data_IF_135880844701
#
_entry.id   IF_135880844701
#
_cell.length_a   1.000
_cell.length_b   1.000
_cell.length_c   1.000
_cell.angle_alpha   90.00
_cell.angle_beta   90.00
_cell.angle_gamma   90.00
#
_symmetry.space_group_name_H-M   'P 1'
#
loop_
_entity.id
_entity.type
_entity.pdbx_description
1 polymer ?
#
# COMPACT_ATOMS: atom_id res chain seq x y z
N UNK A 1 10.18 -12.39 22.17
CA UNK A 1 9.12 -10.85 20.92
C UNK A 1 9.96 -10.08 21.49
N UNK A 2 9.88 -9.24 19.82
CA UNK A 2 10.63 -7.68 19.89
C UNK A 2 9.78 -6.93 20.89
N UNK A 3 10.32 -5.92 21.78
CA UNK A 3 9.52 -5.06 22.63
C UNK A 3 9.58 -3.59 21.86
N UNK A 4 9.65 -2.93 20.81
CA UNK A 4 10.07 -1.50 20.22
C UNK A 4 9.76 -1.95 18.75
N UNK A 5 8.53 -1.45 17.81
CA UNK A 5 8.19 -1.66 16.69
C UNK A 5 6.83 -0.81 16.33
N UNK A 6 6.78 -0.71 14.99
CA UNK A 6 5.10 0.05 14.93
C UNK A 6 4.66 -1.34 13.67
N UNK A 7 3.12 -0.84 13.71
CA UNK A 7 2.72 -2.09 13.61
C UNK A 7 2.05 -1.39 11.97
N UNK A 8 2.02 -1.69 10.82
CA UNK A 8 1.28 -0.77 10.17
C UNK A 8 0.01 -1.93 9.18
N UNK A 9 -0.67 -0.74 8.61
CA UNK A 9 -1.72 -1.42 7.38
C UNK A 9 -1.84 -0.28 6.43
N UNK A 10 -2.26 -0.57 5.50
CA UNK A 10 -2.77 0.65 4.66
C UNK A 10 -3.90 -0.38 3.59
N UNK A 11 -4.45 1.22 3.09
CA UNK A 11 -5.90 0.45 2.64
C UNK A 11 -5.77 1.24 1.06
N UNK A 12 -5.72 0.84 -0.25
CA UNK A 12 -5.48 0.83 -1.36
C UNK A 12 -6.93 1.38 -2.21
N UNK A 13 -6.30 1.57 -3.27
CA UNK A 13 -7.61 1.32 -4.66
C UNK A 13 -7.22 0.51 -5.31
N UNK A 14 -6.57 -0.47 -5.00
CA UNK A 14 -6.27 -1.77 -5.57
C UNK A 14 -5.00 -2.61 -5.12
N UNK A 15 -4.97 -3.87 -6.11
CA UNK A 15 -3.48 -4.49 -5.62
C UNK A 15 -2.49 -4.45 -6.08
N UNK A 16 -2.33 -3.29 -7.27
CA UNK A 16 -0.94 -3.30 -7.31
C UNK A 16 -0.51 -1.62 -7.50
N UNK A 17 1.02 -2.51 -6.54
CA UNK A 17 1.75 -0.69 -6.23
C UNK A 17 2.25 0.09 -7.14
N UNK A 18 2.34 -0.37 -8.17
CA UNK A 18 2.35 -0.10 -9.61
C UNK A 18 1.83 1.26 -9.96
N UNK A 19 0.43 0.75 -10.08
CA UNK A 19 -0.72 1.22 -10.68
C UNK A 19 -1.70 2.45 -9.50
N UNK A 20 -1.77 0.87 -8.42
CA UNK A 20 -2.86 2.00 -7.56
C UNK A 20 -2.34 3.03 -5.89
N UNK A 21 -3.49 3.34 -6.10
CA UNK A 21 -2.89 4.71 -4.65
C UNK A 21 -3.30 4.03 -3.38
N UNK A 22 -2.14 4.79 -2.40
CA UNK A 22 -2.79 4.44 -1.31
C UNK A 22 -3.80 5.37 -1.03
N UNK A 23 -5.15 4.91 0.33
CA UNK A 23 -6.46 6.13 0.61
C UNK A 23 -6.45 6.12 1.90
N UNK A 24 -5.60 5.02 2.73
CA UNK A 24 -5.83 5.29 4.16
C UNK A 24 -4.42 4.43 4.53
N UNK A 25 -3.99 5.44 5.45
CA UNK A 25 -2.48 4.83 6.40
C UNK A 25 -3.01 4.56 7.86
N UNK A 26 -2.86 3.52 8.44
CA UNK A 26 -2.89 3.12 9.82
C UNK A 26 -1.45 2.42 10.38
N UNK A 27 -1.52 3.08 11.64
CA UNK A 27 -0.13 2.40 12.39
C UNK A 27 -0.42 2.11 13.82
N UNK A 28 -0.19 1.86 14.63
CA UNK A 28 0.45 1.47 16.43
C UNK A 28 2.07 1.36 16.64
N UNK A 29 2.20 2.25 17.58
CA UNK A 29 3.76 2.17 17.83
C UNK A 29 3.59 1.62 19.08
N UNK A 30 4.50 0.34 19.35
CA UNK A 30 4.95 -0.34 20.83
C UNK A 30 6.03 0.31 21.10
N UNK A 31 6.55 0.47 22.03
CA UNK A 31 7.86 1.24 23.15
C UNK A 31 7.59 0.02 24.36
N UNK A 32 8.85 -0.63 24.72
CA UNK A 32 9.24 -1.60 26.33
C UNK A 32 7.30 -2.29 26.31
N UNK A 33 7.11 -2.69 25.49
CA UNK A 33 5.67 -3.73 25.34
C UNK A 33 4.66 -2.92 25.65
N UNK A 34 4.56 -1.37 25.00
CA UNK A 34 3.53 -0.69 26.02
C UNK A 34 2.76 -0.21 24.32
N UNK A 35 1.45 0.24 23.79
CA UNK A 35 1.01 0.92 22.84
C UNK A 35 1.47 2.62 23.36
N UNK A 36 2.57 3.17 22.73
CA UNK A 36 2.63 5.05 22.67
C UNK A 36 1.98 5.83 22.27
N UNK A 37 1.79 5.27 20.77
CA UNK A 37 1.38 6.11 19.80
C UNK A 37 0.18 5.42 18.28
N UNK A 38 -0.60 6.11 18.21
CA UNK A 38 -1.47 5.78 16.59
C UNK A 38 -1.15 6.91 15.88
N UNK A 39 -1.28 6.50 14.37
CA UNK A 39 -0.93 7.26 13.21
C UNK A 39 -2.78 6.55 12.42
N UNK A 40 -3.13 7.56 12.24
CA UNK A 40 -4.23 7.46 11.00
C UNK A 40 -4.88 8.48 10.14
N UNK A 41 -4.58 8.37 8.57
CA UNK A 41 -4.71 9.49 8.16
C UNK A 41 -5.36 8.82 6.85
N UNK A 42 -6.42 9.53 6.38
CA UNK A 42 -7.16 9.24 4.94
C UNK A 42 -6.63 10.09 3.86
N UNK A 43 -6.13 9.40 2.50
CA UNK A 43 -5.78 10.20 1.99
C UNK A 43 -6.43 10.57 0.54
N UNK A 44 -6.26 11.26 -0.03
CA UNK A 44 -6.89 11.54 -1.19
C UNK A 44 -5.98 11.17 -2.55
N UNK A 45 -5.91 10.14 -3.49
CA UNK A 45 -5.75 9.67 -4.19
C UNK A 45 -5.16 10.35 -6.18
N UNK A 46 -6.21 11.33 -5.30
CA UNK A 46 -6.80 12.35 -6.98
C UNK A 46 -7.28 11.25 -8.13
N UNK A 47 -7.75 10.13 -7.65
CA UNK A 47 -8.69 8.96 -8.64
C UNK A 47 -9.91 8.82 -8.25
N UNK A 48 -11.05 8.24 -9.05
CA UNK A 48 -12.34 7.50 -8.51
C UNK A 48 -11.86 6.61 -7.46
N UNK A 49 -12.83 6.08 -6.49
CA UNK A 49 -12.86 4.86 -6.29
C UNK A 49 -13.31 4.34 -6.51
N UNK A 50 -13.33 3.02 -7.17
CA UNK A 50 -14.58 2.09 -7.44
C UNK A 50 -15.21 1.43 -6.43
N UNK A 51 -16.25 1.18 -6.97
CA UNK A 51 -17.50 0.23 -5.87
C UNK A 51 -17.09 -0.55 -5.20
N UNK A 52 -15.87 -1.71 -5.67
CA UNK A 52 -15.47 -2.62 -4.89
C UNK A 52 -14.49 -2.36 -3.90
N UNK A 53 -14.37 -1.32 -4.41
CA UNK A 53 -13.26 -0.79 -3.26
C UNK A 53 -13.92 0.28 -1.72
N UNK A 54 -14.81 0.76 -2.30
CA UNK A 54 -16.06 1.35 -1.15
C UNK A 54 -16.64 -0.23 -0.44
N UNK A 55 -16.83 -1.10 -1.07
CA UNK A 55 -17.36 -2.20 -0.59
C UNK A 55 -16.85 -3.10 0.38
N UNK A 56 -15.23 -2.96 0.14
CA UNK A 56 -14.17 -3.93 1.31
C UNK A 56 -13.83 -2.64 2.47
N UNK A 57 -13.79 -1.52 1.99
CA UNK A 57 -12.78 -0.56 3.02
C UNK A 57 -13.84 0.49 3.51
N UNK A 58 -14.59 0.37 3.26
CA UNK A 58 -15.96 1.68 3.64
C UNK A 58 -15.85 2.95 3.26
N UNK A 59 -14.57 3.13 2.53
CA UNK A 59 -14.00 4.49 1.82
C UNK A 59 -14.19 4.95 0.65
N UNK A 60 -15.18 6.10 1.07
CA UNK A 60 -16.08 6.43 -0.27
C UNK A 60 -15.36 7.65 -0.86
N UNK A 61 -14.86 8.27 -1.85
CA UNK A 61 -14.85 9.10 -2.92
C UNK A 61 -15.14 10.82 -1.86
N UNK A 62 -16.02 10.84 -1.53
CA UNK A 62 -16.86 12.05 -0.39
C UNK A 62 -15.82 11.93 0.51
N UNK A 63 -15.66 11.33 1.60
CA UNK A 63 -14.40 10.98 2.42
C UNK A 63 -12.95 11.17 2.16
N UNK A 64 -12.52 11.32 1.45
CA UNK A 64 -11.29 11.42 0.68
C UNK A 64 -10.70 12.59 -0.03
N UNK A 65 -12.03 13.17 -0.62
CA UNK A 65 -12.09 14.25 -1.51
C UNK A 65 -11.21 15.71 -0.92
N UNK A 66 -11.53 15.75 0.58
CA UNK A 66 -10.56 17.16 0.73
C UNK A 66 -9.32 16.38 1.80
N UNK A 67 -9.14 15.37 1.91
CA UNK A 67 -8.09 14.80 2.37
C UNK A 67 -6.97 15.37 2.06
N UNK A 68 -5.68 15.38 2.43
CA UNK A 68 -4.16 15.27 1.99
C UNK A 68 -3.51 14.72 1.24
N UNK A 69 -2.47 15.12 -0.05
CA UNK A 69 -2.41 14.53 -0.55
C UNK A 69 -1.36 13.58 -0.16
N UNK A 70 -0.69 12.04 -0.76
CA UNK A 70 0.33 11.22 -0.42
C UNK A 70 1.14 12.07 0.13
N UNK A 71 1.82 13.01 -0.43
CA UNK A 71 3.27 13.71 -0.63
C UNK A 71 3.13 13.99 0.79
N UNK A 72 2.22 14.96 1.67
CA UNK A 72 1.94 15.78 2.65
C UNK A 72 1.74 14.83 3.65
N UNK A 73 1.22 13.71 3.60
CA UNK A 73 1.65 12.58 4.69
C UNK A 73 2.39 12.07 4.92
N UNK A 74 3.33 11.55 3.94
CA UNK A 74 4.51 10.25 4.07
C UNK A 74 5.44 10.95 4.66
N UNK A 75 5.87 12.25 5.01
CA UNK A 75 6.96 12.56 5.68
C UNK A 75 6.62 12.75 7.58
N UNK A 76 5.41 13.01 7.22
CA UNK A 76 5.15 13.18 8.94
C UNK A 76 4.74 11.26 9.35
N UNK A 77 3.87 10.70 8.42
CA UNK A 77 4.41 8.95 8.85
C UNK A 77 5.71 8.25 8.74
N UNK A 78 6.93 9.03 7.91
CA UNK A 78 7.75 7.78 8.08
C UNK A 78 8.69 8.62 9.63
N UNK A 79 8.54 10.26 9.75
CA UNK A 79 8.63 10.52 11.16
C UNK A 79 8.26 9.68 12.36
N UNK A 80 6.69 9.15 12.27
CA UNK A 80 6.90 8.25 13.28
C UNK A 80 7.02 7.07 13.12
N UNK A 81 7.37 6.27 12.20
CA UNK A 81 7.65 5.41 11.61
C UNK A 81 9.17 4.89 12.39
N UNK A 82 10.17 6.68 11.98
CA UNK A 82 11.62 6.01 12.06
C UNK A 82 12.44 5.27 12.10
N UNK A 83 13.41 4.49 12.88
CA UNK A 83 13.93 3.27 12.71
C UNK A 83 13.69 2.18 12.96
N UNK A 84 11.96 2.40 13.89
CA UNK A 84 11.47 1.01 14.21
C UNK A 84 11.25 -0.42 13.78
N UNK A 85 11.46 -1.54 14.09
CA UNK A 85 11.02 -2.79 13.29
C UNK A 85 9.36 -2.49 12.84
N UNK A 86 9.33 -3.10 11.39
CA UNK A 86 7.85 -2.54 11.05
C UNK A 86 7.13 -4.22 11.10
N UNK A 87 6.16 -4.11 11.59
CA UNK A 87 5.18 -5.55 11.68
C UNK A 87 3.89 -5.07 11.04
N UNK A 88 3.77 -6.05 10.09
CA UNK A 88 2.19 -6.28 9.41
C UNK A 88 1.68 -7.72 8.97
N UNK A 89 0.44 -7.65 8.26
CA UNK A 89 0.18 -8.84 8.23
C UNK A 89 0.05 -9.20 6.70
N UNK A 90 1.13 -9.82 6.05
CA UNK A 90 1.52 -9.31 4.35
C UNK A 90 2.19 -8.06 4.23
N UNK A 91 3.19 -7.91 4.97
CA UNK A 91 3.41 -6.61 5.46
C UNK A 91 4.56 -6.37 4.10
N UNK A 92 4.70 -7.22 3.41
CA UNK A 92 5.36 -6.87 1.42
C UNK A 92 4.49 -6.34 0.82
N UNK A 93 2.89 -6.36 1.01
CA UNK A 93 2.26 -5.76 0.43
C UNK A 93 2.49 -3.99 0.90
N UNK A 94 2.21 -3.71 2.17
CA UNK A 94 2.36 -2.77 2.34
C UNK A 94 3.56 -1.20 2.28
N UNK A 95 4.94 -2.57 2.30
CA UNK A 95 5.97 -2.05 2.02
C UNK A 95 6.41 -1.75 0.53
N UNK A 96 5.68 -2.27 -0.09
CA UNK A 96 5.40 -2.26 -1.91
C UNK A 96 4.97 -1.07 -2.07
N UNK A 97 3.38 -0.93 -1.52
CA UNK A 97 2.93 0.32 -2.09
C UNK A 97 3.87 1.78 -0.72
N UNK A 98 4.20 1.59 -0.06
CA UNK A 98 4.75 3.03 0.64
C UNK A 98 6.18 3.26 -0.16
N UNK A 99 7.00 2.23 -0.61
CA UNK A 99 8.50 2.45 -1.26
C UNK A 99 7.73 3.19 -2.80
N UNK A 100 6.64 3.21 -3.61
CA UNK A 100 6.14 3.00 -4.20
C UNK A 100 5.99 4.65 -4.13
N UNK A 101 5.34 4.80 -3.38
CA UNK A 101 4.66 6.43 -3.18
C UNK A 101 6.02 7.43 -2.49
N UNK A 102 7.30 6.91 -1.67
CA UNK A 102 8.02 7.46 -1.37
C UNK A 102 8.72 7.91 -2.41
N UNK A 103 9.32 6.92 -3.63
CA UNK A 103 9.65 7.03 -4.53
C UNK A 103 9.13 8.47 -5.63
N UNK A 104 7.93 8.13 -5.74
CA UNK A 104 6.73 8.77 -6.94
C UNK A 104 6.94 10.49 -6.21
N UNK A 105 6.75 10.62 -4.90
CA UNK A 105 7.12 11.89 -4.01
C UNK A 105 8.56 12.37 -3.77
N UNK A 106 9.70 12.02 -4.32
CA UNK A 106 11.12 12.80 -4.41
C UNK A 106 11.16 12.06 -3.04
N UNK A 107 11.05 11.66 -2.19
CA UNK A 107 11.39 10.88 -0.57
C UNK A 107 12.55 10.11 -0.62
N UNK A 108 13.54 10.06 -1.59
CA UNK A 108 14.42 8.86 -1.96
C UNK A 108 14.96 8.44 -0.77
N UNK A 109 15.56 9.29 -0.07
CA UNK A 109 16.13 9.13 1.46
C UNK A 109 15.57 7.97 2.30
N UNK A 110 13.97 8.20 2.31
CA UNK A 110 13.43 7.13 2.94
C UNK A 110 13.59 5.21 1.83
N UNK A 111 13.51 5.45 0.66
CA UNK A 111 13.17 4.47 0.03
C UNK A 111 14.50 3.30 0.35
N UNK A 112 14.68 2.23 0.84
CA UNK A 112 15.57 1.65 1.75
C UNK A 112 15.02 0.61 2.26
N UNK A 113 15.41 -0.53 2.35
CA UNK A 113 15.01 -1.80 2.97
C UNK A 113 14.75 -1.28 4.79
N UNK A 114 14.07 -2.03 5.57
CA UNK A 114 12.91 -2.14 6.33
C UNK A 114 13.01 -3.21 6.86
N UNK A 115 13.67 -3.40 8.05
CA UNK A 115 13.64 -4.59 8.91
C UNK A 115 12.06 -4.78 9.50
N UNK A 116 11.86 -6.11 8.63
CA UNK A 116 10.19 -6.64 9.20
C UNK A 116 9.93 -7.64 9.99
N UNK A 117 8.68 -7.89 10.85
CA UNK A 117 8.30 -9.42 10.51
C UNK A 117 6.57 -9.22 10.15
N UNK A 118 6.40 -11.00 9.55
CA UNK A 118 5.23 -10.95 8.93
C UNK A 118 4.34 -11.79 9.45
N UNK A 119 3.67 -11.22 10.07
CA UNK A 119 2.60 -12.33 11.14
C UNK A 119 2.00 -13.22 10.40
N UNK A 120 1.35 -12.88 8.89
CA UNK A 120 0.91 -14.02 7.65
C UNK A 120 2.26 -14.61 7.58
N UNK A 121 3.77 -14.68 7.45
CA UNK A 121 4.55 -15.74 7.16
C UNK A 121 4.85 -16.65 8.66
N UNK A 122 4.39 -15.67 9.69
CA UNK A 122 4.78 -16.31 10.92
C UNK A 122 3.26 -17.31 11.06
N UNK A 123 1.85 -17.31 11.25
CA UNK A 123 1.12 -18.01 10.71
C UNK A 123 1.06 -19.28 9.61
N UNK A 124 1.78 -19.12 8.67
CA UNK A 124 1.88 -20.15 7.87
C UNK A 124 2.82 -21.13 8.55
N UNK A 125 3.64 -21.11 9.16
CA UNK A 125 4.69 -22.09 9.75
C UNK A 125 3.73 -22.42 10.58
N UNK A 126 3.17 -21.93 12.12
CA UNK A 126 2.62 -22.40 13.01
C UNK A 126 1.35 -23.14 12.92
N UNK A 127 0.46 -22.44 12.21
CA UNK A 127 -0.57 -23.12 12.09
C UNK A 127 -0.66 -23.78 10.91
N UNK A 128 -1.65 -25.26 11.35
CA UNK A 128 -1.32 -26.00 10.48
C UNK A 128 -2.33 -25.90 8.77
N UNK A 129 -1.46 -26.57 7.88
CA UNK A 129 -2.61 -26.70 6.66
C UNK A 129 -4.20 -26.67 6.70
N UNK A 130 -4.64 -25.86 5.70
CA UNK A 130 -6.03 -26.29 5.85
C UNK A 130 -7.20 -25.14 6.39
N UNK A 131 -6.58 -24.63 7.37
CA UNK A 131 -6.43 -23.22 8.48
C UNK A 131 -6.41 -22.05 7.85
N UNK A 132 -7.42 -21.05 7.54
CA UNK A 132 -7.40 -19.79 6.87
C UNK A 132 -6.19 -19.21 7.88
N UNK A 133 -5.38 -18.52 6.84
CA UNK A 133 -4.79 -17.27 7.55
C UNK A 133 -4.87 -15.83 7.46
N UNK A 134 -5.86 -15.64 7.05
CA UNK A 134 -6.44 -14.03 6.60
C UNK A 134 -6.41 -13.63 8.19
N UNK A 135 -6.60 -12.51 8.24
CA UNK A 135 -6.53 -11.24 10.01
C UNK A 135 -7.53 -11.56 10.52
N UNK A 136 -8.47 -11.74 9.77
CA UNK A 136 -10.45 -11.49 10.22
C UNK A 136 -10.12 -13.06 10.80
N UNK A 137 -10.10 -14.07 10.26
CA UNK A 137 -10.24 -15.64 10.74
C UNK A 137 -9.37 -15.71 11.26
N UNK A 138 -7.99 -15.27 11.76
CA UNK A 138 -6.96 -15.53 12.67
C UNK A 138 -7.57 -14.31 14.01
N UNK A 139 -7.95 -13.65 14.08
CA UNK A 139 -8.69 -12.98 15.04
C UNK A 139 -9.63 -13.50 15.45
N UNK A 140 -10.35 -14.70 14.71
CA UNK A 140 -11.96 -14.73 15.46
C UNK A 140 -10.84 -16.46 16.16
N UNK A 141 -9.76 -16.80 15.67
CA UNK A 141 -9.79 -18.23 16.27
C UNK A 141 -9.00 -17.77 17.41
N UNK A 142 -8.27 -16.69 17.68
CA UNK A 142 -7.49 -16.19 19.01
C UNK A 142 -8.32 -15.43 19.99
N UNK A 143 -9.80 -15.52 19.45
CA UNK A 143 -10.50 -14.55 20.44
C UNK A 143 -10.17 -13.20 20.49
N UNK A 144 -9.46 -12.31 19.26
CA UNK A 144 -9.40 -10.60 19.18
C UNK A 144 -10.39 -10.22 18.41
N UNK A 145 -10.81 -9.52 19.50
CA UNK A 145 -12.08 -8.17 19.57
C UNK A 145 -11.39 -7.43 17.92
N UNK A 146 -12.34 -7.28 16.90
CA UNK A 146 -12.38 -6.63 16.03
C UNK A 146 -13.35 -5.91 15.37
N UNK A 147 -13.34 -4.61 16.11
CA UNK A 147 -14.64 -3.83 15.96
C UNK A 147 -15.03 -3.14 14.18
N UNK A 148 -14.00 -2.77 13.97
CA UNK A 148 -13.90 -2.37 12.30
C UNK A 148 -13.52 -3.00 11.65
N UNK A 149 -13.46 -4.11 10.91
CA UNK A 149 -12.91 -4.36 9.74
C UNK A 149 -12.74 -3.45 8.49
N UNK A 150 -11.31 -3.54 8.16
CA UNK A 150 -10.79 -2.87 6.75
C UNK A 150 -10.73 -1.56 7.00
N UNK A 151 -10.68 -0.57 8.25
CA UNK A 151 -9.93 0.48 8.55
C UNK A 151 -8.71 0.08 8.93
N UNK A 152 -7.68 0.48 8.52
CA UNK A 152 -6.37 1.07 8.31
C UNK A 152 -6.03 0.91 10.18
N UNK A 153 -6.10 1.85 11.06
CA UNK A 153 -5.85 2.04 11.91
C UNK A 153 -6.26 0.62 13.01
N UNK A 154 -7.61 0.12 12.59
CA UNK A 154 -8.10 -1.29 13.22
C UNK A 154 -7.35 -2.13 13.09
N UNK A 155 -6.97 -2.58 11.60
CA UNK A 155 -6.26 -3.55 11.10
C UNK A 155 -4.88 -3.75 11.36
N UNK A 156 -4.19 -2.85 12.20
CA UNK A 156 -2.77 -2.32 12.52
C UNK A 156 -3.09 -3.30 14.20
N UNK A 157 -4.02 -2.45 14.78
CA UNK A 157 -4.05 -2.63 16.14
C UNK A 157 -4.36 -4.03 16.35
N UNK A 158 -5.61 -4.70 15.38
CA UNK A 158 -5.93 -6.04 15.77
C UNK A 158 -4.63 -7.06 15.17
N UNK A 159 -3.88 -6.58 13.95
CA UNK A 159 -2.45 -7.46 14.07
C UNK A 159 -1.24 -7.36 15.08
N UNK A 160 -1.26 -6.25 16.33
CA UNK A 160 -0.35 -5.94 16.99
C UNK A 160 -0.60 -7.16 17.91
N UNK A 161 -2.64 -7.34 18.62
CA UNK A 161 -2.96 -8.61 19.08
C UNK A 161 -2.43 -10.00 18.79
N UNK A 162 -2.48 -9.84 17.12
CA UNK A 162 -2.01 -11.30 16.95
C UNK A 162 -0.82 -11.46 17.16
N UNK A 163 -0.22 -10.33 16.54
CA UNK A 163 1.90 -10.93 17.01
C UNK A 163 1.96 -10.98 18.30
N UNK A 164 1.43 -10.30 18.82
CA UNK A 164 1.30 -10.98 20.93
C UNK A 164 0.69 -12.39 21.19
N UNK A 165 0.02 -12.68 20.58
CA UNK A 165 -0.46 -13.81 20.50
C UNK A 165 -0.35 -14.66 20.06
N UNK A 166 0.32 -14.88 18.97
CA UNK A 166 1.76 -16.19 18.34
C UNK A 166 2.86 -15.66 18.87
N UNK A 167 3.16 -14.64 19.28
CA UNK A 167 4.39 -14.93 20.16
C UNK A 167 4.05 -15.80 21.46
N UNK A 168 3.31 -15.68 22.15
CA UNK A 168 2.64 -16.41 23.72
C UNK A 168 2.77 -17.90 23.74
N UNK A 169 2.64 -17.96 22.34
CA UNK A 169 1.82 -19.80 22.03
C UNK A 169 3.33 -20.12 21.44
N UNK A 170 4.15 -19.73 20.82
CA UNK A 170 4.96 -20.18 19.55
C UNK A 170 6.28 -19.93 19.75
N UNK A 171 6.74 -18.62 19.98
CA UNK A 171 8.20 -18.05 20.58
C UNK A 171 8.87 -19.33 21.15
N UNK A 172 8.42 -19.84 22.09
CA UNK A 172 9.39 -20.80 22.56
C UNK A 172 9.35 -22.46 22.33
N UNK A 173 8.30 -22.79 21.09
CA UNK A 173 8.36 -23.90 20.58
C UNK A 173 9.40 -24.54 19.90
N UNK A 174 10.53 -23.80 19.75
CA UNK A 174 11.29 -23.83 18.70
C UNK A 174 11.48 -23.44 17.00
N UNK A 175 10.19 -22.78 16.95
CA UNK A 175 10.63 -21.52 16.28
C UNK A 175 10.54 -20.35 16.12
N UNK A 176 11.24 -19.90 17.21
CA UNK A 176 11.76 -19.05 17.54
C UNK A 176 12.47 -17.69 16.22
N UNK A 177 13.34 -18.76 15.14
CA UNK A 177 13.82 -18.10 14.61
C UNK A 177 13.03 -16.93 13.80
N UNK A 178 11.52 -17.46 13.42
CA UNK A 178 10.49 -16.52 12.73
C UNK A 178 9.82 -15.46 13.45
N UNK A 179 10.46 -15.50 14.28
CA UNK A 179 9.85 -14.08 14.99
C UNK A 179 10.89 -13.31 14.90
N UNK A 180 12.31 -13.55 14.50
CA UNK A 180 13.20 -12.35 14.41
C UNK A 180 13.07 -11.37 13.03
N UNK A 181 13.13 -10.07 12.83
CA UNK A 181 12.94 -9.03 12.03
C UNK A 181 14.26 -9.77 11.01
N UNK A 182 13.38 -9.68 9.52
CA UNK A 182 14.30 -10.17 8.60
C UNK A 182 14.41 -8.50 7.43
N UNK A 183 15.24 -8.52 7.08
CA UNK A 183 15.32 -7.33 6.09
C UNK A 183 14.69 -7.35 4.59
N UNK A 184 13.73 -6.30 4.45
CA UNK A 184 12.72 -6.69 3.53
C UNK A 184 13.24 -5.44 2.73
N UNK A 185 13.44 -5.21 1.25
CA UNK A 185 14.15 -4.98 0.20
C UNK A 185 12.82 -4.53 -1.09
N UNK A 186 12.29 -3.39 -0.80
CA UNK A 186 11.02 -3.71 -2.07
C UNK A 186 11.79 -2.63 -3.48
N UNK A 187 12.05 -2.79 -4.16
CA UNK A 187 12.21 -2.00 -5.30
C UNK A 187 11.22 -1.16 -6.03
N UNK A 188 11.48 0.38 -6.09
CA UNK A 188 10.11 0.99 -6.73
C UNK A 188 9.90 0.79 -7.94
N UNK A 189 8.58 0.76 -8.52
CA UNK A 189 8.61 0.49 -9.98
C UNK A 189 9.16 1.82 -10.61
N UNK A 190 9.83 1.83 -11.37
CA UNK A 190 10.45 2.87 -12.15
C UNK A 190 9.87 2.59 -13.60
N UNK A 191 9.02 3.79 -13.62
CA UNK A 191 8.29 4.25 -15.32
C UNK A 191 9.36 4.20 -16.38
N UNK A 192 9.10 3.53 -17.11
CA UNK A 192 9.54 3.48 -18.15
C UNK A 192 9.58 4.54 -19.19
N UNK A 193 10.37 5.33 -19.97
CA UNK A 193 10.48 6.53 -21.33
C UNK A 193 9.23 5.77 -21.85
N UNK A 194 8.50 6.74 -22.68
CA UNK A 194 7.60 5.99 -23.71
C UNK A 194 8.33 5.98 -25.10
N UNK A 195 8.16 4.67 -25.53
CA UNK A 195 8.83 3.98 -26.45
C UNK A 195 8.50 5.23 -27.99
N UNK A 196 9.30 5.65 -28.84
CA UNK A 196 9.35 7.08 -29.43
C UNK A 196 7.86 6.61 -30.78
N UNK A 197 7.29 4.96 -30.58
CA UNK A 197 5.92 4.67 -31.48
C UNK A 197 5.16 4.98 -30.64
N UNK A 198 4.80 5.28 -29.67
CA UNK A 198 3.75 5.36 -29.15
C UNK A 198 3.53 6.79 -28.76
N UNK A 199 4.55 7.75 -28.79
CA UNK A 199 4.83 8.97 -28.51
C UNK A 199 4.16 9.72 -29.87
N UNK A 200 4.61 9.03 -31.17
CA UNK A 200 4.15 9.23 -32.28
C UNK A 200 2.70 9.25 -32.64
N UNK A 201 2.24 7.55 -32.38
CA UNK A 201 0.68 7.50 -31.94
C UNK A 201 0.03 8.27 -31.41
N UNK A 202 0.29 8.77 -30.21
CA UNK A 202 0.12 9.69 -29.45
C UNK A 202 -0.54 10.69 -29.90
N UNK A 203 0.34 11.64 -30.87
CA UNK A 203 0.39 12.65 -31.32
C UNK A 203 0.05 12.75 -32.64
N UNK A 204 -0.21 11.28 -32.90
CA UNK A 204 -1.03 11.06 -34.64
C UNK A 204 -2.55 11.46 -34.13
N UNK A 205 -2.67 10.67 -33.20
CA UNK A 205 -4.27 10.63 -32.08
C UNK A 205 -5.13 11.54 -32.07
N UNK A 206 -4.44 12.73 -31.36
CA UNK A 206 -4.30 14.07 -30.86
C UNK A 206 -4.77 14.99 -32.11
N UNK A 207 -3.65 14.78 -33.27
CA UNK A 207 -4.20 15.69 -34.58
C UNK A 207 -5.37 14.72 -35.42
N UNK A 208 -5.93 13.96 -35.22
CA UNK A 208 -6.51 13.37 -36.05
C UNK A 208 -8.11 13.72 -35.61
N UNK A 209 -8.04 14.07 -34.03
CA UNK A 209 -9.18 14.60 -33.13
C UNK A 209 -9.45 15.96 -33.40
N UNK A 210 -8.26 16.46 -33.82
CA UNK A 210 -8.10 18.04 -33.06
C UNK A 210 -7.91 18.67 -32.02
N UNK A 211 -7.14 17.49 -30.93
CA UNK A 211 -6.97 17.88 -29.31
C UNK A 211 -5.94 18.42 -29.43
N UNK A 212 -5.99 19.42 -28.17
CA UNK A 212 -4.51 20.00 -27.98
C UNK A 212 -3.92 19.19 -26.70
N UNK A 213 -2.80 18.48 -26.14
CA UNK A 213 -2.39 18.48 -24.71
C UNK A 213 -1.54 19.28 -23.97
N UNK A 214 -2.05 19.99 -22.63
CA UNK A 214 -1.79 20.15 -21.88
C UNK A 214 -0.43 19.68 -21.50
N UNK A 215 0.04 18.55 -21.51
CA UNK A 215 1.03 17.31 -21.05
C UNK A 215 1.97 17.97 -22.39
N UNK A 216 3.59 18.03 -21.59
CA UNK A 216 4.86 17.53 -22.58
C UNK A 216 5.06 16.40 -22.83
N UNK A 217 4.23 15.99 -24.12
CA UNK A 217 4.31 14.08 -24.29
C UNK A 217 5.12 13.61 -24.69
N UNK A 218 6.68 14.25 -24.58
CA UNK A 218 7.74 13.92 -25.24
C UNK A 218 8.26 13.47 -23.96
N UNK A 219 7.64 13.59 -22.74
CA UNK A 219 8.26 13.90 -21.46
C UNK A 219 7.74 12.33 -20.34
N UNK A 220 6.15 12.00 -21.27
CA UNK A 220 6.22 11.01 -20.89
C UNK A 220 6.26 10.01 -20.55
N UNK A 221 6.11 9.37 -19.62
CA UNK A 221 6.50 7.83 -19.28
C UNK A 221 5.17 6.73 -20.46
N UNK A 222 5.36 5.46 -20.14
CA UNK A 222 4.96 4.50 -21.14
C UNK A 222 3.57 4.36 -20.83
N UNK A 223 3.29 4.42 -19.50
CA UNK A 223 2.11 4.31 -19.00
C UNK A 223 1.02 5.73 -18.92
N UNK A 224 1.84 6.70 -19.06
CA UNK A 224 0.88 8.28 -19.33
C UNK A 224 0.62 8.04 -20.47
N UNK A 225 1.27 7.32 -21.91
CA UNK A 225 1.05 7.60 -23.07
C UNK A 225 -0.18 6.87 -22.88
N UNK A 226 0.15 5.71 -22.71
CA UNK A 226 -1.24 4.55 -22.67
C UNK A 226 -2.41 4.91 -21.83
N UNK A 227 -2.21 5.17 -21.06
CA UNK A 227 -3.57 5.45 -20.51
C UNK A 227 -4.15 6.99 -21.13
N UNK A 228 -3.62 7.92 -21.24
CA UNK A 228 -3.80 8.95 -22.66
C UNK A 228 -4.44 9.08 -23.88
N UNK A 229 -3.88 7.76 -24.66
CA UNK A 229 -4.33 6.75 -26.23
C UNK A 229 -5.53 6.52 -25.26
N UNK A 230 -5.76 5.69 -24.32
CA UNK A 230 -7.10 4.92 -23.59
C UNK A 230 -7.94 5.93 -24.03
N UNK A 231 -7.88 7.23 -23.25
CA UNK A 231 -8.80 7.83 -22.96
C UNK A 231 -9.48 8.59 -23.78
N UNK A 232 -8.51 8.98 -24.80
CA UNK A 232 -8.97 9.56 -26.29
C UNK A 232 -9.52 8.79 -27.00
N UNK A 233 -9.04 7.56 -26.92
CA UNK A 233 -10.24 6.64 -27.84
C UNK A 233 -11.31 6.30 -27.37
N UNK A 234 -11.74 6.34 -26.13
CA UNK A 234 -12.79 5.80 -25.11
C UNK A 234 -13.63 7.12 -25.72
N UNK A 235 -13.38 8.73 -25.44
CA UNK A 235 -13.99 9.27 -25.84
C UNK A 235 -14.37 9.93 -27.42
N UNK A 236 -13.71 9.69 -27.94
CA UNK A 236 -13.58 10.23 -29.22
C UNK A 236 -13.52 8.78 -30.25
N UNK A 237 -12.95 8.24 -30.07
CA UNK A 237 -13.19 6.71 -30.91
C UNK A 237 -11.86 6.04 -31.25
N UNK A 238 -11.10 5.29 -32.56
CA UNK A 238 -10.12 5.00 -32.86
C UNK A 238 -10.22 5.82 -34.32
N UNK A 239 -8.77 5.95 -34.45
CA UNK A 239 -8.57 6.41 -35.84
C UNK A 239 -9.34 5.71 -36.94
N UNK A 240 -9.99 5.91 -37.85
CA UNK A 240 -10.15 5.25 -39.15
C UNK A 240 -8.73 4.92 -40.11
N UNK A 241 -8.27 3.78 -40.21
CA UNK A 241 -7.33 3.15 -41.09
C UNK A 241 -8.42 4.08 -42.79
N UNK A 242 -7.33 4.88 -42.92
CA UNK A 242 -7.17 5.39 -44.71
C UNK A 242 -6.93 4.34 -45.40
#
# INVERSE_FOLDING_TARGET
MVNQYVVIDLETTGLSPERDKIIEIGAVKIENGILTGTYSKLVNPNVEISDRIVEITGITSDMIKKCPFIGEVLQEFMQFVGDSIIIGHSIKFDISFLVNALYKEGLSEYVKGYETIDTLNIARKCIPEGVSKRLADLCVMYGIEDKEHHRALNDAFVTHKLYEKLCEIYENEGEGIIFKPEMLVCKPYKDKEAPRGQIKFLKELLRYHNLTSEYDIDKMSQREVSRYVDKIILNYGRMKKI
#
